data_IF_801535112969
#
_entry.id   IF_801535112969
#
_cell.length_a   1.000
_cell.length_b   1.000
_cell.length_c   1.000
_cell.angle_alpha   90.00
_cell.angle_beta   90.00
_cell.angle_gamma   90.00
#
_symmetry.space_group_name_H-M   'P 1'
#
loop_
_entity.id
_entity.type
_entity.pdbx_description
1 polymer ?
#
# COMPACT_ATOMS: atom_id res chain seq x y z
N UNK A 1 1.57 7.18 -0.99
CA UNK A 1 1.72 6.64 -0.23
C UNK A 1 2.71 6.27 0.39
N UNK A 2 3.46 6.44 1.50
CA UNK A 2 4.55 5.70 2.08
C UNK A 2 5.39 6.18 3.44
N UNK A 3 6.31 6.21 3.77
CA UNK A 3 7.01 7.02 4.49
C UNK A 3 7.90 7.86 3.88
N UNK A 4 8.39 9.06 4.08
CA UNK A 4 9.36 9.58 3.66
C UNK A 4 10.62 9.34 4.54
N UNK A 5 11.81 8.66 3.22
CA UNK A 5 13.23 8.05 4.17
C UNK A 5 14.09 8.82 4.75
N UNK A 6 13.53 9.95 5.13
CA UNK A 6 15.15 10.98 5.53
C UNK A 6 14.86 11.47 7.30
N UNK A 7 12.83 11.33 7.22
CA UNK A 7 12.23 11.68 8.66
C UNK A 7 11.09 10.94 9.05
N UNK A 8 11.56 10.04 8.31
CA UNK A 8 10.10 8.89 9.07
C UNK A 8 8.67 9.70 9.14
N UNK A 9 8.56 10.57 8.64
CA UNK A 9 7.29 10.64 8.78
C UNK A 9 6.33 11.02 7.61
N UNK A 10 4.86 10.30 7.91
CA UNK A 10 3.74 10.43 7.05
C UNK A 10 3.43 11.20 6.58
N UNK A 11 2.29 11.26 5.04
CA UNK A 11 1.99 12.36 4.30
C UNK A 11 1.18 13.13 4.80
N UNK A 12 0.38 12.69 5.89
CA UNK A 12 -0.49 13.70 6.84
C UNK A 12 0.28 14.51 7.44
N UNK A 13 1.01 14.00 7.97
CA UNK A 13 2.18 14.80 9.13
C UNK A 13 2.88 16.17 8.22
N UNK A 14 3.54 15.35 6.83
CA UNK A 14 4.07 16.81 5.97
C UNK A 14 2.94 17.67 5.74
N UNK A 15 1.82 17.04 5.49
CA UNK A 15 0.92 18.18 4.69
C UNK A 15 0.42 18.86 6.00
N UNK A 16 0.46 18.45 6.60
CA UNK A 16 -0.38 19.24 7.69
C UNK A 16 0.18 20.35 8.39
N UNK A 17 1.50 20.72 7.84
CA UNK A 17 2.39 21.97 7.65
C UNK A 17 1.78 23.26 6.97
N UNK A 18 0.88 22.48 5.80
CA UNK A 18 0.48 23.49 4.41
C UNK A 18 -1.16 23.54 4.57
N UNK A 19 -1.42 22.31 4.95
CA UNK A 19 -2.86 21.79 5.13
C UNK A 19 -3.87 21.80 6.14
N UNK A 20 -4.98 22.38 6.55
CA UNK A 20 -5.62 21.55 7.96
C UNK A 20 -6.31 20.23 7.50
N UNK A 21 -5.85 19.56 8.46
CA UNK A 21 -5.62 17.98 7.93
C UNK A 21 -7.64 18.06 7.58
N UNK A 22 -8.34 18.34 8.17
CA UNK A 22 -10.02 18.28 7.86
C UNK A 22 -10.25 18.29 6.41
N UNK A 23 -9.06 19.34 5.65
CA UNK A 23 -9.10 19.51 3.98
C UNK A 23 -8.17 18.47 3.45
N UNK A 24 -7.50 17.25 3.77
CA UNK A 24 -6.44 16.47 3.20
C UNK A 24 -6.94 15.06 3.23
N UNK A 25 -7.52 14.37 1.95
CA UNK A 25 -7.89 13.21 1.82
C UNK A 25 -6.56 12.19 1.52
N UNK A 26 -6.87 10.82 1.50
CA UNK A 26 -5.71 10.12 1.27
C UNK A 26 -6.86 8.96 0.28
N UNK A 27 -6.71 8.35 -0.52
CA UNK A 27 -7.39 7.15 -1.65
C UNK A 27 -6.33 5.91 -0.99
N UNK A 28 -7.13 4.72 -0.33
CA UNK A 28 -5.98 3.79 -0.45
C UNK A 28 -7.10 1.92 -1.24
N UNK A 29 -6.26 1.38 -1.31
CA UNK A 29 -7.53 0.05 -1.98
C UNK A 29 -6.76 -0.54 -3.00
N UNK A 30 -7.18 -1.56 -3.26
CA UNK A 30 -6.30 -2.37 -4.87
C UNK A 30 -6.98 -2.02 -5.59
N UNK A 31 -5.95 -1.30 -6.61
CA UNK A 31 -6.21 -0.48 -7.82
C UNK A 31 -5.09 -0.11 -8.75
N UNK A 32 -4.82 -1.45 -9.65
CA UNK A 32 -3.83 -1.50 -10.13
C UNK A 32 -4.31 -0.29 -11.75
N UNK A 33 -3.23 0.03 -11.89
CA UNK A 33 -3.72 1.66 -12.85
C UNK A 33 -3.73 1.43 -14.44
N UNK A 34 -3.21 0.66 -14.87
CA UNK A 34 -3.86 -0.68 -15.90
C UNK A 34 -5.17 -1.11 -16.06
N UNK A 35 -5.94 -1.59 -14.93
CA UNK A 35 -7.27 -1.89 -14.81
C UNK A 35 -8.18 -0.88 -14.80
N UNK A 36 -7.34 0.17 -13.78
CA UNK A 36 -8.84 1.33 -13.52
C UNK A 36 -8.53 2.23 -15.07
N UNK A 37 -7.19 2.25 -15.78
CA UNK A 37 -7.43 3.12 -17.16
C UNK A 37 -8.70 2.46 -17.88
N UNK A 38 -8.88 0.67 -18.08
CA UNK A 38 -9.78 -0.30 -18.51
C UNK A 38 -10.93 0.48 -18.21
N UNK A 39 -11.34 0.86 -16.93
CA UNK A 39 -13.00 0.99 -16.68
C UNK A 39 -13.17 -0.44 -15.73
N UNK A 40 -12.34 -1.22 -15.32
CA UNK A 40 -12.71 -2.45 -14.60
C UNK A 40 -13.21 -2.18 -13.57
N UNK A 41 -13.83 -3.07 -12.89
CA UNK A 41 -14.51 -2.74 -11.13
C UNK A 41 -13.71 -2.67 -10.32
N UNK A 42 -13.89 -1.65 -9.54
CA UNK A 42 -12.81 -1.52 -8.33
C UNK A 42 -12.76 -1.55 -7.17
N UNK A 43 -12.62 -1.27 -5.94
CA UNK A 43 -13.18 -0.72 -4.88
C UNK A 43 -12.05 0.31 -3.74
N UNK A 44 -12.54 1.36 -3.90
CA UNK A 44 -11.01 2.21 -3.07
C UNK A 44 -11.72 2.88 -1.88
N UNK A 45 -10.75 3.38 -0.67
CA UNK A 45 -11.26 4.37 0.21
C UNK A 45 -10.81 5.85 0.52
N UNK A 46 -11.42 6.20 0.51
CA UNK A 46 -11.72 8.05 0.70
C UNK A 46 -10.91 7.56 2.36
N UNK A 47 -9.89 8.07 2.97
CA UNK A 47 -9.16 8.36 4.30
C UNK A 47 -9.40 9.74 4.63
N UNK A 48 -9.92 10.10 5.44
CA UNK A 48 -9.98 11.68 5.62
C UNK A 48 -10.97 11.92 7.52
N UNK A 49 -10.24 12.81 7.67
CA UNK A 49 -10.73 13.39 9.15
C UNK A 49 -12.17 13.97 8.77
N UNK A 50 -12.19 14.28 7.85
CA UNK A 50 -13.60 15.21 7.19
C UNK A 50 -14.86 14.29 6.32
N UNK A 51 -15.44 13.93 6.84
CA UNK A 51 -16.59 13.24 6.33
C UNK A 51 -17.49 14.03 4.71
N UNK A 52 -17.29 15.53 5.44
CA UNK A 52 -17.64 16.55 4.31
C UNK A 52 -16.79 16.37 2.99
N UNK A 53 -15.47 16.27 3.38
CA UNK A 53 -14.50 16.16 2.01
C UNK A 53 -14.90 14.66 1.47
N UNK A 54 -14.96 13.61 1.83
CA UNK A 54 -15.42 12.71 1.59
C UNK A 54 -16.51 12.62 0.47
N UNK A 55 -17.86 13.24 1.08
CA UNK A 55 -19.47 13.41 0.03
C UNK A 55 -18.76 14.35 -0.70
N UNK A 56 -17.60 15.35 -0.83
CA UNK A 56 -17.41 16.45 -1.84
C UNK A 56 -16.89 15.60 -3.09
N UNK A 57 -16.04 14.75 -2.60
CA UNK A 57 -14.90 13.91 -3.51
C UNK A 57 -15.63 13.07 -4.04
N UNK A 58 -16.86 11.89 -3.70
CA UNK A 58 -17.33 10.93 -3.77
C UNK A 58 -17.89 11.20 -5.61
N UNK A 59 -18.36 12.20 -5.49
CA UNK A 59 -19.33 12.05 -7.10
C UNK A 59 -18.41 12.57 -8.11
N UNK A 60 -17.24 12.50 -8.13
CA UNK A 60 -16.36 12.56 -9.07
C UNK A 60 -15.90 11.01 -9.98
N UNK A 61 -16.03 10.27 -8.75
CA UNK A 61 -15.98 8.84 -9.27
C UNK A 61 -16.36 8.11 -10.34
N UNK A 62 -16.01 7.69 -11.33
CA UNK A 62 -16.79 6.65 -12.47
C UNK A 62 -17.32 5.62 -11.45
N UNK A 63 -18.80 5.40 -12.39
CA UNK A 63 -19.38 4.04 -11.83
C UNK A 63 -18.55 2.68 -11.05
N UNK A 64 -17.99 2.17 -12.31
CA UNK A 64 -17.16 1.26 -12.38
C UNK A 64 -16.01 1.57 -10.61
N UNK A 65 -16.00 2.47 -9.84
CA UNK A 65 -15.50 2.58 -8.95
C UNK A 65 -15.92 2.82 -7.45
N UNK A 66 -16.15 2.13 -7.00
CA UNK A 66 -17.05 1.98 -5.33
C UNK A 66 -15.85 2.46 -4.73
N UNK A 67 -16.59 3.76 -4.24
CA UNK A 67 -15.82 4.25 -3.01
C UNK A 67 -16.58 4.21 -1.58
N UNK A 68 -15.79 4.06 -0.62
CA UNK A 68 -15.97 4.06 0.93
C UNK A 68 -15.24 5.18 1.83
N UNK A 69 -15.97 5.37 2.68
CA UNK A 69 -15.43 6.40 3.66
C UNK A 69 -14.38 5.86 5.05
N UNK A 70 -13.46 6.33 5.46
CA UNK A 70 -12.59 5.94 6.64
C UNK A 70 -12.07 7.47 7.23
N UNK A 71 -12.56 7.57 8.83
CA UNK A 71 -11.84 8.40 9.17
C UNK A 71 -9.80 7.90 9.47
N UNK A 72 -9.64 6.92 9.47
CA UNK A 72 -8.48 6.50 9.91
C UNK A 72 -7.43 6.65 8.86
N UNK A 73 -6.96 7.96 8.48
CA UNK A 73 -5.76 8.07 8.07
C UNK A 73 -4.30 7.31 8.16
N UNK A 74 -4.22 7.41 9.15
CA UNK A 74 -2.46 6.67 10.00
C UNK A 74 -3.17 5.46 9.09
N UNK A 75 -3.74 4.79 9.63
CA UNK A 75 -4.15 3.29 9.24
C UNK A 75 -4.11 2.92 7.52
N UNK A 76 -4.78 3.78 6.80
CA UNK A 76 -4.41 3.86 5.28
C UNK A 76 -3.13 4.24 5.32
N UNK A 77 -2.27 5.15 5.67
CA UNK A 77 -0.90 5.55 5.38
C UNK A 77 -0.19 4.45 5.92
N UNK A 78 0.20 3.92 7.14
CA UNK A 78 1.01 2.70 7.62
C UNK A 78 0.60 1.50 6.37
N UNK A 79 -0.80 1.16 6.52
CA UNK A 79 -0.97 -0.18 5.21
C UNK A 79 -0.40 0.01 3.80
N UNK A 80 -0.69 1.15 3.60
CA UNK A 80 -0.11 1.72 2.24
C UNK A 80 1.58 1.44 1.87
N UNK A 81 2.12 2.03 3.09
CA UNK A 81 3.61 2.10 3.09
C UNK A 81 4.34 0.29 3.37
N UNK A 82 3.88 -0.37 4.84
CA UNK A 82 4.30 -1.48 4.81
C UNK A 82 3.55 -3.03 3.83
N UNK A 83 2.71 -2.97 2.93
CA UNK A 83 2.32 -3.55 1.80
C UNK A 83 3.58 -4.16 1.33
N UNK A 84 4.04 -3.04 0.46
CA UNK A 84 4.69 -2.54 -0.15
C UNK A 84 6.11 -3.11 -0.13
N UNK A 85 6.74 -3.34 1.04
CA UNK A 85 7.75 -4.35 1.80
C UNK A 85 7.00 -5.82 1.72
N UNK A 86 5.86 -6.22 1.97
CA UNK A 86 5.50 -7.85 2.32
C UNK A 86 5.52 -8.12 0.79
N UNK A 87 5.23 -7.43 -0.39
CA UNK A 87 5.18 -7.03 -1.76
C UNK A 87 6.42 -7.91 -2.13
N UNK A 88 7.41 -7.48 -1.61
CA UNK A 88 9.14 -7.65 -1.79
C UNK A 88 9.22 -9.23 -1.36
N UNK A 89 8.94 -9.56 -0.03
CA UNK A 89 9.17 -10.18 0.65
C UNK A 89 8.56 -11.87 -0.29
N UNK A 90 7.12 -11.50 -0.80
CA UNK A 90 5.97 -12.31 -1.34
C UNK A 90 6.82 -12.87 -2.93
N UNK A 91 7.52 -11.65 -3.36
CA UNK A 91 8.28 -11.78 -4.53
C UNK A 91 9.64 -12.54 -4.49
N UNK A 92 10.47 -12.52 -3.44
CA UNK A 92 11.29 -13.50 -2.86
C UNK A 92 11.40 -14.78 -2.86
N UNK A 93 9.65 -14.67 -1.81
CA UNK A 93 9.15 -16.10 -1.87
C UNK A 93 8.78 -16.98 -3.22
N UNK A 94 8.19 -16.33 -4.10
CA UNK A 94 8.10 -17.06 -5.27
C UNK A 94 9.33 -17.32 -6.02
N UNK A 95 10.44 -16.31 -5.96
CA UNK A 95 11.25 -17.00 -7.05
C UNK A 95 12.15 -17.38 -6.26
N UNK A 96 12.73 -17.79 -5.35
CA UNK A 96 12.74 -18.98 -4.72
C UNK A 96 12.15 -20.51 -4.42
N UNK A 97 10.69 -20.10 -5.01
CA UNK A 97 9.98 -21.21 -5.41
C UNK A 97 9.60 -22.03 -4.21
N UNK A 98 9.72 -21.30 -2.66
CA UNK A 98 9.07 -22.11 -1.67
C UNK A 98 7.43 -22.41 -1.64
N UNK A 99 6.95 -22.48 -2.47
CA UNK A 99 5.61 -22.50 -2.67
C UNK A 99 4.32 -21.70 -2.04
N UNK A 100 3.19 -22.17 -2.70
CA UNK A 100 1.96 -21.39 -2.33
C UNK A 100 1.74 -21.27 -0.88
N UNK A 101 2.34 -22.34 0.10
CA UNK A 101 1.63 -22.16 1.65
C UNK A 101 2.74 -21.25 2.14
N UNK A 102 4.08 -21.18 1.82
CA UNK A 102 4.89 -20.33 2.89
C UNK A 102 4.53 -18.89 2.30
N UNK A 103 4.07 -18.67 0.84
CA UNK A 103 3.88 -17.15 0.20
C UNK A 103 2.46 -17.10 1.32
N UNK A 104 1.53 -17.49 1.49
CA UNK A 104 0.55 -17.25 2.08
C UNK A 104 0.72 -17.32 3.59
N UNK A 105 1.44 -17.89 3.98
CA UNK A 105 1.74 -18.03 5.80
C UNK A 105 2.72 -16.37 5.90
N UNK A 106 3.08 -15.97 4.95
CA UNK A 106 4.42 -14.82 4.92
C UNK A 106 3.21 -13.46 4.91
N UNK A 107 2.12 -13.72 4.07
CA UNK A 107 1.19 -12.75 3.65
C UNK A 107 0.30 -12.35 5.03
N UNK A 108 0.10 -13.86 5.69
CA UNK A 108 -1.42 -13.51 7.31
C UNK A 108 -0.29 -13.35 8.32
N UNK A 109 0.98 -13.44 8.24
CA UNK A 109 1.76 -13.32 9.48
C UNK A 109 1.96 -11.32 9.21
N UNK A 110 2.56 -11.28 7.83
CA UNK A 110 3.12 -9.67 7.30
C UNK A 110 1.53 -8.86 7.86
N UNK A 111 0.38 -9.30 7.50
CA UNK A 111 -0.50 -8.77 8.19
C UNK A 111 -1.29 -8.13 9.75
N UNK A 112 -0.78 -9.48 10.24
CA UNK A 112 -0.81 -9.43 11.73
C UNK A 112 0.68 -8.19 12.28
N UNK A 113 2.10 -8.09 12.01
CA UNK A 113 2.41 -7.17 11.89
C UNK A 113 2.37 -5.88 11.57
N UNK A 114 2.13 -5.83 10.66
CA UNK A 114 1.60 -4.42 10.25
C UNK A 114 0.04 -3.78 10.76
N UNK A 115 -0.42 -4.93 11.32
CA UNK A 115 -1.44 -4.05 12.24
C UNK A 115 -0.90 -4.01 13.67
N UNK A 116 -0.06 -4.59 14.20
CA UNK A 116 1.12 -4.59 15.06
C UNK A 116 1.64 -2.93 15.30
N UNK A 117 2.27 -2.97 13.88
CA UNK A 117 3.21 -1.80 13.59
C UNK A 117 2.20 0.01 13.60
N UNK A 118 1.24 -0.68 13.15
CA UNK A 118 0.01 0.80 12.93
C UNK A 118 -0.67 1.19 14.39
N UNK A 119 -0.54 0.01 15.29
CA UNK A 119 -0.72 0.21 16.26
C UNK A 119 -0.54 1.37 17.06
N UNK A 120 0.93 1.19 17.26
CA UNK A 120 1.94 1.87 17.66
C UNK A 120 1.31 3.46 17.15
N UNK A 121 1.31 3.89 16.00
CA UNK A 121 0.77 5.51 15.69
C UNK A 121 -0.66 5.07 16.27
N UNK A 122 -1.42 4.52 16.34
CA UNK A 122 -2.59 4.97 16.76
C UNK A 122 -4.03 4.35 15.65
N UNK A 123 -3.50 3.02 14.39
CA UNK A 123 -4.21 3.00 13.94
C UNK A 123 -5.46 2.29 14.17
N UNK A 124 -6.86 1.72 13.53
CA UNK A 124 -7.68 1.07 13.97
C UNK A 124 -7.14 -0.42 13.46
N UNK A 125 -7.86 -1.32 13.75
CA UNK A 125 -7.53 -2.74 13.39
C UNK A 125 -8.61 -2.68 12.46
N UNK A 126 -9.28 -2.74 12.63
CA UNK A 126 -10.43 -2.92 11.08
C UNK A 126 -9.99 -2.03 9.05
N UNK A 127 -8.72 -1.11 9.58
CA UNK A 127 -8.53 -0.41 8.46
C UNK A 127 -7.45 -1.71 7.55
N UNK A 128 -6.28 -2.47 8.64
CA UNK A 128 -5.70 -3.22 8.26
C UNK A 128 -6.66 -4.54 7.42
N UNK A 129 -7.38 -4.83 7.80
CA UNK A 129 -8.98 -6.00 7.61
C UNK A 129 -9.28 -5.48 6.29
N UNK A 130 -9.37 -4.71 6.03
CA UNK A 130 -10.24 -3.73 4.85
C UNK A 130 -9.92 -3.78 3.75
N UNK A 131 -9.97 -2.90 2.63
CA UNK A 131 -9.68 -2.25 1.46
C UNK A 131 -8.54 -1.85 1.75
N UNK A 132 -7.74 -0.63 2.34
CA UNK A 132 -6.74 0.09 2.54
C UNK A 132 -5.29 -1.00 3.27
N UNK A 133 -5.99 -2.41 3.86
CA UNK A 133 -5.21 -3.09 4.60
C UNK A 133 -5.26 -4.83 2.83
N UNK A 134 -5.61 -5.37 4.03
CA UNK A 134 -5.79 -6.72 3.01
C UNK A 134 -5.80 -7.17 1.83
N UNK A 135 -6.95 -5.76 1.25
CA UNK A 135 -7.00 -5.85 -0.05
C UNK A 135 -6.10 -5.31 -1.40
N UNK A 136 -5.36 -4.15 -0.72
CA UNK A 136 -4.46 -3.74 -1.11
C UNK A 136 -2.82 -4.36 -1.04
N UNK A 137 -2.60 -5.17 -0.22
CA UNK A 137 -1.60 -5.92 0.29
C UNK A 137 -1.80 -7.56 -0.70
N UNK A 138 -2.84 -8.67 -0.48
CA UNK A 138 -3.62 -9.17 -1.19
C UNK A 138 -3.38 -8.68 -2.73
N UNK A 139 -3.41 -8.20 -3.39
CA UNK A 139 -3.52 -7.75 -4.84
C UNK A 139 -1.87 -7.46 -4.95
N UNK A 140 -1.19 -6.66 -4.20
CA UNK A 140 -0.11 -6.11 -4.24
C UNK A 140 0.99 -7.21 -4.35
N UNK A 141 0.86 -7.93 -3.19
CA UNK A 141 1.78 -9.35 -2.88
C UNK A 141 1.92 -10.51 -4.04
N UNK A 142 1.04 -10.24 -4.54
CA UNK A 142 0.28 -11.99 -5.53
C UNK A 142 0.40 -11.29 -7.03
N UNK A 143 1.19 -10.53 -7.54
CA UNK A 143 0.86 -10.15 -8.91
C UNK A 143 1.93 -9.30 -9.23
N UNK A 144 2.58 -10.03 -10.51
CA UNK A 144 3.74 -9.35 -11.19
C UNK A 144 3.66 -7.61 -12.08
N UNK A 145 2.16 -7.48 -11.86
CA UNK A 145 1.78 -5.87 -12.12
C UNK A 145 2.61 -4.99 -11.26
N UNK A 146 2.62 -5.61 -9.53
CA UNK A 146 3.41 -4.65 -8.63
C UNK A 146 4.76 -4.82 -8.94
N UNK A 147 5.32 -3.82 -8.99
CA UNK A 147 6.71 -2.71 -9.11
C UNK A 147 7.54 -3.89 -7.81
N UNK A 148 6.81 -3.40 -6.41
CA UNK A 148 7.32 -4.28 -5.46
C UNK A 148 7.41 -5.78 -5.28
N UNK A 149 6.53 -6.58 -6.10
CA UNK A 149 6.52 -8.06 -6.29
C UNK A 149 7.56 -8.21 -7.20
N UNK A 150 7.91 -7.41 -8.41
CA UNK A 150 9.03 -7.70 -8.96
C UNK A 150 10.45 -7.36 -8.94
N UNK A 151 10.43 -6.25 -7.80
CA UNK A 151 12.38 -6.26 -7.11
C UNK A 151 12.33 -7.74 -6.08
N UNK A 152 11.29 -8.68 -5.72
CA UNK A 152 11.27 -9.38 -4.97
C UNK A 152 12.07 -10.29 -5.90
N UNK A 153 11.13 -10.72 -7.32
CA UNK A 153 11.68 -12.10 -7.43
C UNK A 153 13.20 -11.09 -8.34
N UNK A 154 13.49 -10.12 -8.66
CA UNK A 154 15.03 -9.96 -9.30
C UNK A 154 15.95 -10.23 -7.70
N UNK A 155 15.48 -9.95 -6.80
CA UNK A 155 16.26 -10.29 -5.79
C UNK A 155 16.46 -11.72 -5.52
N UNK A 156 15.90 -12.68 -5.49
CA UNK A 156 16.06 -14.21 -5.46
C UNK A 156 16.68 -14.89 -6.26
N UNK A 157 16.84 -13.96 -7.45
CA UNK A 157 17.81 -14.04 -8.51
C UNK A 157 19.36 -13.96 -8.35
N UNK A 158 19.76 -13.12 -7.05
CA UNK A 158 20.58 -12.92 -7.13
C UNK A 158 21.27 -11.35 -7.77
N UNK A 159 20.45 -10.72 -7.97
CA UNK A 159 20.45 -9.76 -9.22
C UNK A 159 21.26 -8.72 -8.48
N UNK A 160 21.46 -7.19 -8.49
CA UNK A 160 21.93 -6.36 -7.81
C UNK A 160 20.95 -5.80 -7.69
N UNK A 161 20.35 -4.72 -6.79
CA UNK A 161 19.32 -3.87 -6.44
C UNK A 161 18.87 -2.69 -7.19
N UNK A 162 20.63 -1.96 -7.52
CA UNK A 162 20.29 -0.85 -8.50
C UNK A 162 19.91 -1.01 -10.25
N UNK A 163 20.31 -2.59 -10.70
CA UNK A 163 20.33 -2.89 -12.04
C UNK A 163 18.52 -3.59 -12.00
N UNK A 164 17.99 -3.65 -10.92
CA UNK A 164 16.99 -4.37 -10.62
C UNK A 164 15.99 -3.10 -11.04
N UNK A 165 16.12 -1.75 -10.11
CA UNK A 165 15.50 -0.54 -10.35
C UNK A 165 15.60 0.05 -11.36
N UNK A 166 16.80 0.08 -12.21
CA UNK A 166 17.08 0.52 -13.92
C UNK A 166 16.22 -0.31 -14.35
N UNK A 167 16.35 -2.14 -14.69
CA UNK A 167 15.77 -2.56 -15.63
C UNK A 167 14.05 -1.94 -15.33
N UNK A 168 13.67 -2.04 -14.07
CA UNK A 168 12.30 -1.83 -13.46
C UNK A 168 11.86 -0.65 -14.68
N UNK A 169 12.66 0.81 -14.71
CA UNK A 169 12.31 1.84 -15.25
C UNK A 169 11.49 3.00 -14.24
N UNK A 170 10.90 2.65 -12.87
CA UNK A 170 9.94 2.88 -12.09
C UNK A 170 10.23 2.83 -10.91
N UNK A 171 10.10 3.59 -10.18
CA UNK A 171 10.05 3.82 -8.38
C UNK A 171 9.10 2.59 -7.97
N UNK A 172 10.14 1.91 -6.72
CA UNK A 172 9.47 1.00 -6.23
C UNK A 172 9.53 1.64 -5.02
N UNK A 173 8.37 1.69 -4.34
CA UNK A 173 8.46 2.70 -3.33
C UNK A 173 8.88 1.62 -1.40
N UNK A 174 8.33 0.74 -1.98
CA UNK A 174 8.82 -0.10 -0.86
C UNK A 174 10.22 -0.43 -0.46
N UNK A 175 11.43 -0.06 -1.26
CA UNK A 175 13.03 -0.41 -1.03
C UNK A 175 13.45 0.87 -0.06
N UNK A 176 12.90 2.09 -0.16
CA UNK A 176 12.73 2.70 0.62
C UNK A 176 12.12 2.95 1.87
N UNK A 177 11.00 1.66 1.83
CA UNK A 177 10.27 2.00 2.97
C UNK A 177 10.59 0.98 3.88
N UNK A 178 11.70 -0.31 3.48
CA UNK A 178 12.05 -1.11 3.99
C UNK A 178 13.32 -0.36 5.02
N UNK A 179 13.85 0.73 4.40
CA UNK A 179 14.61 1.29 5.53
C UNK A 179 14.53 1.80 6.64
N UNK A 180 12.84 2.50 6.30
CA UNK A 180 12.56 3.46 7.59
C UNK A 180 11.68 2.65 8.16
N UNK A 181 11.39 1.41 8.33
CA UNK A 181 10.39 0.59 9.19
C UNK A 181 11.29 -0.51 10.30
#
# INVERSE_FOLDING_TARGET
KGIEAVSGQYLNEIYADFVPNKNIGFISGPSFAAEVIKGLPCALVINSKSKKLYNAFQPFFPNFIKTYYSADVIGAEVAGAYKNVLAIASGICEGLNLGKNAQASLIARGLVEMQRFGKVFGAKKSSFLGLSGAGDLFLTANSTMSRNYRVGLGLSMNKNLDLILEELGEVAEGVKTADAI
#
